data_IF_773687734856
#
_entry.id   IF_773687734856
#
_cell.length_a   1.000
_cell.length_b   1.000
_cell.length_c   1.000
_cell.angle_alpha   90.00
_cell.angle_beta   90.00
_cell.angle_gamma   90.00
#
_symmetry.space_group_name_H-M   'P 1'
#
loop_
_entity.id
_entity.type
_entity.pdbx_description
1 polymer ?
#
# COMPACT_ATOMS: atom_id res chain seq x y z
N UNK A 1 13.05 -2.25 12.02
CA UNK A 1 12.32 -3.30 13.05
C UNK A 1 10.98 -3.60 12.61
N UNK A 2 10.61 -4.47 11.56
CA UNK A 2 9.47 -5.30 11.37
C UNK A 2 8.37 -5.82 12.38
N UNK A 3 7.60 -5.68 12.71
CA UNK A 3 7.09 -6.24 13.70
C UNK A 3 6.51 -7.65 13.64
N UNK A 4 6.73 -8.77 14.83
CA UNK A 4 6.54 -9.89 14.85
C UNK A 4 5.34 -9.59 15.77
N UNK A 5 4.10 -8.80 15.84
CA UNK A 5 3.53 -9.03 16.79
C UNK A 5 2.13 -9.39 16.03
N UNK A 6 2.00 -9.21 15.06
CA UNK A 6 0.53 -9.94 14.27
C UNK A 6 0.43 -11.34 13.82
N UNK A 7 1.57 -12.13 14.18
CA UNK A 7 1.39 -13.50 14.36
C UNK A 7 0.75 -14.00 15.22
N UNK A 8 1.37 -13.39 16.28
CA UNK A 8 1.23 -13.55 17.94
C UNK A 8 0.08 -13.57 18.15
N UNK A 9 -1.08 -12.70 18.05
CA UNK A 9 -2.58 -12.54 17.79
C UNK A 9 -3.67 -13.53 17.46
N UNK A 10 -2.75 -14.00 15.86
CA UNK A 10 -3.59 -15.07 15.15
C UNK A 10 -3.77 -16.63 16.23
N UNK A 11 -2.64 -17.01 17.03
CA UNK A 11 -2.13 -17.77 17.34
C UNK A 11 -3.53 -18.42 19.17
N UNK A 12 -3.05 -17.15 19.28
CA UNK A 12 -3.84 -16.60 20.51
C UNK A 12 -5.91 -16.93 20.56
N UNK A 13 -6.07 -16.38 20.00
CA UNK A 13 -7.59 -16.75 19.07
C UNK A 13 -7.88 -18.11 18.99
N UNK A 14 -7.18 -18.55 18.39
CA UNK A 14 -7.38 -20.50 18.23
C UNK A 14 -7.42 -21.54 19.40
N UNK A 15 -6.73 -20.89 20.63
CA UNK A 15 -6.49 -21.46 21.42
C UNK A 15 -7.65 -21.25 22.43
N UNK A 16 -7.99 -19.94 22.64
CA UNK A 16 -9.16 -20.05 23.48
C UNK A 16 -11.10 -20.36 22.77
N UNK A 17 -10.74 -20.51 21.37
CA UNK A 17 -12.05 -21.52 21.25
C UNK A 17 -11.54 -22.82 20.97
N UNK A 18 -10.53 -24.02 21.24
CA UNK A 18 -9.90 -24.94 21.60
C UNK A 18 -10.63 -25.03 23.13
N UNK A 19 -10.58 -24.30 24.03
CA UNK A 19 -10.53 -24.59 25.58
C UNK A 19 -12.45 -24.94 25.88
N UNK A 20 -13.16 -24.53 24.90
CA UNK A 20 -14.63 -24.50 25.35
C UNK A 20 -15.20 -25.89 25.06
N UNK A 21 -15.02 -26.77 23.83
CA UNK A 21 -15.47 -27.78 23.92
C UNK A 21 -14.92 -29.15 24.24
N UNK A 22 -14.37 -29.04 25.43
CA UNK A 22 -14.77 -30.39 26.54
C UNK A 22 -15.81 -30.09 27.01
N UNK A 23 -16.81 -29.91 26.82
CA UNK A 23 -18.38 -30.65 27.56
C UNK A 23 -19.00 -31.83 26.50
N UNK A 24 -18.70 -32.89 27.56
CA UNK A 24 -20.00 -33.85 27.59
C UNK A 24 -20.24 -34.07 25.60
N UNK A 25 -20.17 -35.44 25.55
CA UNK A 25 -20.71 -35.90 24.45
C UNK A 25 -22.17 -36.02 24.64
N UNK A 26 -23.01 -35.22 23.83
CA UNK A 26 -24.46 -35.51 24.22
C UNK A 26 -24.82 -37.03 23.03
N UNK A 27 -25.53 -37.60 23.90
CA UNK A 27 -26.24 -38.77 22.99
C UNK A 27 -26.79 -38.22 21.72
N UNK A 28 -26.54 -39.67 21.15
CA UNK A 28 -26.04 -40.14 19.06
C UNK A 28 -27.21 -38.78 18.99
N UNK A 29 -26.96 -37.50 18.42
CA UNK A 29 -27.95 -36.65 18.08
C UNK A 29 -27.97 -37.15 16.59
N UNK A 30 -29.62 -37.68 16.09
CA UNK A 30 -29.91 -37.96 14.83
C UNK A 30 -29.25 -37.22 13.53
N UNK A 31 -28.60 -37.77 13.14
CA UNK A 31 -28.32 -37.60 11.70
C UNK A 31 -29.12 -37.12 10.53
N UNK A 32 -29.62 -35.53 11.17
CA UNK A 32 -30.56 -34.96 10.08
C UNK A 32 -29.81 -34.17 8.75
N UNK A 33 -30.42 -35.00 7.74
CA UNK A 33 -29.21 -35.10 6.75
C UNK A 33 -29.21 -33.52 6.04
N UNK A 34 -27.92 -33.49 5.91
CA UNK A 34 -27.72 -32.42 5.44
C UNK A 34 -28.17 -32.31 3.84
N UNK A 35 -28.54 -31.33 3.52
CA UNK A 35 -29.83 -31.38 1.88
C UNK A 35 -28.67 -30.76 1.21
N UNK A 36 -26.93 -30.67 1.45
CA UNK A 36 -26.12 -30.02 0.22
C UNK A 36 -24.77 -30.91 0.52
N UNK A 37 -24.06 -31.41 -0.90
CA UNK A 37 -23.14 -32.31 -0.93
C UNK A 37 -21.90 -31.57 -0.05
N UNK A 38 -20.90 -32.49 0.32
CA UNK A 38 -20.18 -31.50 0.74
C UNK A 38 -18.93 -31.02 0.07
N UNK A 39 -19.21 -31.02 -0.92
CA UNK A 39 -18.33 -30.74 -2.63
C UNK A 39 -18.96 -29.18 -2.56
N UNK A 40 -20.11 -29.35 -2.25
CA UNK A 40 -20.83 -27.97 -2.79
C UNK A 40 -20.66 -26.96 -1.56
N UNK A 41 -20.97 -27.28 -0.52
CA UNK A 41 -20.20 -26.30 0.83
C UNK A 41 -19.11 -26.15 0.54
N UNK A 42 -17.80 -27.07 0.41
CA UNK A 42 -16.48 -26.78 -0.22
C UNK A 42 -16.54 -25.07 -1.21
N UNK A 43 -17.57 -25.42 -2.53
CA UNK A 43 -16.94 -24.41 -3.39
C UNK A 43 -17.89 -22.98 -2.65
N UNK A 44 -18.76 -23.39 -2.55
CA UNK A 44 -19.70 -22.82 -2.07
C UNK A 44 -18.77 -21.46 -0.83
N UNK A 45 -18.04 -21.96 0.04
CA UNK A 45 -16.93 -21.41 0.79
C UNK A 45 -16.02 -21.17 0.66
N UNK A 46 -15.50 -21.16 -0.51
CA UNK A 46 -14.90 -20.70 -1.66
C UNK A 46 -14.67 -19.67 -1.98
N UNK A 47 -16.57 -19.04 -2.26
CA UNK A 47 -16.88 -18.00 -3.13
C UNK A 47 -17.24 -17.01 -1.71
N UNK A 48 -17.56 -17.62 -0.98
CA UNK A 48 -18.28 -17.01 0.32
C UNK A 48 -17.46 -17.87 1.81
N UNK A 49 -17.01 -17.24 2.16
CA UNK A 49 -16.40 -18.23 3.49
C UNK A 49 -17.74 -18.30 4.70
N UNK A 50 -17.65 -19.45 5.32
CA UNK A 50 -18.60 -19.69 5.63
C UNK A 50 -20.20 -19.81 5.58
N UNK A 51 -19.72 -19.66 4.24
CA UNK A 51 -21.54 -20.18 3.55
C UNK A 51 -21.65 -21.65 3.32
N UNK A 52 -20.81 -22.77 3.97
CA UNK A 52 -20.47 -23.71 3.71
C UNK A 52 -21.17 -24.44 5.35
N UNK A 53 -20.43 -24.01 6.08
CA UNK A 53 -21.56 -23.83 7.34
C UNK A 53 -23.15 -23.30 7.79
N UNK A 54 -23.73 -22.50 6.94
CA UNK A 54 -25.02 -22.69 6.59
C UNK A 54 -25.84 -23.86 5.75
N UNK A 55 -25.14 -24.20 5.23
CA UNK A 55 -25.37 -25.70 4.32
C UNK A 55 -25.13 -26.86 4.64
N UNK A 56 -24.68 -26.62 6.18
CA UNK A 56 -24.76 -27.72 7.45
C UNK A 56 -25.90 -27.51 8.40
N UNK A 57 -26.73 -26.65 8.33
CA UNK A 57 -27.62 -26.41 9.18
C UNK A 57 -27.11 -26.00 10.49
N UNK A 58 -25.99 -25.33 10.37
CA UNK A 58 -25.72 -24.54 11.99
C UNK A 58 -25.94 -23.02 11.90
N UNK A 59 -26.77 -22.86 12.87
CA UNK A 59 -26.85 -21.39 13.02
C UNK A 59 -25.84 -20.83 13.09
N UNK A 60 -24.46 -20.86 13.73
CA UNK A 60 -23.06 -20.61 13.04
C UNK A 60 -23.28 -19.83 11.81
N UNK A 61 -23.77 -20.03 10.95
CA UNK A 61 -23.10 -20.02 9.51
C UNK A 61 -23.78 -18.48 9.09
N UNK A 62 -25.19 -18.46 9.67
CA UNK A 62 -25.55 -16.90 9.74
C UNK A 62 -24.57 -15.88 10.58
N UNK A 63 -24.19 -16.34 11.44
CA UNK A 63 -23.12 -15.07 12.33
C UNK A 63 -22.13 -15.03 10.93
N UNK A 64 -21.49 -15.93 10.81
CA UNK A 64 -20.35 -15.62 9.43
C UNK A 64 -20.21 -14.69 8.50
N UNK A 65 -22.00 -15.38 7.83
CA UNK A 65 -22.76 -14.81 6.91
C UNK A 65 -22.67 -12.89 7.10
N UNK A 66 -23.66 -12.84 8.13
CA UNK A 66 -23.83 -11.52 8.67
C UNK A 66 -22.12 -10.76 9.12
N UNK A 67 -21.12 -11.23 9.16
CA UNK A 67 -20.06 -11.02 9.62
C UNK A 67 -19.17 -10.43 8.21
N UNK A 68 -19.14 -10.99 7.28
CA UNK A 68 -18.92 -11.19 5.93
C UNK A 68 -19.73 -9.58 5.07
N UNK A 69 -21.19 -10.25 5.46
CA UNK A 69 -21.92 -8.76 5.01
C UNK A 69 -21.18 -7.17 5.33
N UNK A 70 -20.74 -7.40 6.22
CA UNK A 70 -20.07 -5.75 7.32
C UNK A 70 -18.50 -6.00 6.71
N UNK A 71 -17.90 -7.13 6.91
CA UNK A 71 -16.22 -6.91 6.59
C UNK A 71 -16.17 -6.74 5.02
N UNK A 72 -16.41 -7.06 4.36
CA UNK A 72 -16.55 -7.39 2.98
C UNK A 72 -16.45 -5.63 2.08
N UNK A 73 -17.95 -4.69 2.74
CA UNK A 73 -18.03 -3.61 2.38
C UNK A 73 -17.25 -2.29 3.00
N UNK A 74 -17.37 -2.79 4.15
CA UNK A 74 -16.35 -1.83 4.68
C UNK A 74 -14.90 -1.98 4.37
N UNK A 75 -14.06 -3.21 4.11
CA UNK A 75 -12.94 -3.53 3.24
C UNK A 75 -12.80 -2.52 1.98
N UNK A 76 -13.46 -2.70 1.22
CA UNK A 76 -14.12 -2.67 -0.18
C UNK A 76 -13.90 -0.43 -0.34
N UNK A 77 -14.68 -0.24 0.93
CA UNK A 77 -15.05 0.85 0.75
C UNK A 77 -13.14 1.78 1.42
N UNK A 78 -12.50 1.03 2.31
CA UNK A 78 -11.15 1.31 2.66
C UNK A 78 -10.25 1.30 1.91
N UNK A 79 -10.71 0.00 0.73
CA UNK A 79 -9.47 0.37 -0.02
C UNK A 79 -9.62 1.11 -1.64
N UNK A 80 -11.38 1.58 -1.60
CA UNK A 80 -11.36 2.59 -2.81
C UNK A 80 -10.98 4.30 -2.24
N UNK A 81 -11.03 4.45 -1.13
CA UNK A 81 -10.27 5.59 -0.33
C UNK A 81 -8.69 5.71 -0.77
N UNK A 82 -8.02 4.68 -0.60
CA UNK A 82 -7.17 4.24 -0.86
C UNK A 82 -6.36 4.79 -2.14
N UNK A 83 -7.22 4.22 -2.85
CA UNK A 83 -7.55 4.48 -4.61
C UNK A 83 -7.45 5.70 -5.18
N UNK A 84 -8.62 6.26 -4.38
CA UNK A 84 -8.87 8.07 -4.60
C UNK A 84 -7.56 8.55 -4.28
N UNK A 85 -6.96 8.72 -3.18
CA UNK A 85 -6.13 9.64 -2.83
C UNK A 85 -5.12 9.10 -3.55
N UNK A 86 -5.47 7.74 -3.72
CA UNK A 86 -3.49 7.65 -5.05
C UNK A 86 -3.84 8.34 -6.21
N UNK A 87 -5.22 8.34 -7.01
CA UNK A 87 -4.84 9.03 -8.05
C UNK A 87 -4.66 10.70 -8.18
N UNK A 88 -5.62 11.17 -6.55
CA UNK A 88 -4.98 12.87 -6.49
C UNK A 88 -3.45 13.15 -6.47
N UNK A 89 -2.60 12.03 -5.59
CA UNK A 89 -1.66 12.48 -5.45
C UNK A 89 -1.14 11.97 -6.88
N UNK A 90 -1.46 11.32 -7.53
CA UNK A 90 -0.07 11.28 -9.01
C UNK A 90 -1.07 12.37 -9.87
N UNK A 91 -2.10 12.53 -10.18
CA UNK A 91 -2.57 14.17 -10.62
C UNK A 91 -1.54 15.18 -10.08
N UNK A 92 -1.84 15.02 -8.69
CA UNK A 92 -0.32 16.60 -8.32
C UNK A 92 1.15 16.33 -8.55
N UNK A 93 1.15 15.09 -8.54
CA UNK A 93 2.55 14.89 -9.32
C UNK A 93 2.39 15.37 -10.44
N UNK A 94 1.76 14.68 -11.68
CA UNK A 94 2.21 14.95 -13.25
C UNK A 94 1.15 16.79 -13.02
N UNK A 95 0.97 17.55 -12.70
CA UNK A 95 1.20 18.88 -12.51
C UNK A 95 2.28 19.98 -12.27
N UNK A 96 3.12 18.88 -10.76
CA UNK A 96 4.20 19.85 -10.34
C UNK A 96 5.49 19.09 -10.36
N UNK A 97 5.53 18.42 -11.19
CA UNK A 97 6.82 17.13 -11.06
C UNK A 97 6.48 17.19 -12.54
N UNK A 98 8.27 17.68 -13.02
CA UNK A 98 8.25 17.20 -14.54
C UNK A 98 9.80 16.94 -14.92
N UNK A 99 9.59 15.19 -15.54
CA UNK A 99 11.35 14.62 -16.23
C UNK A 99 12.09 15.56 -16.55
N UNK A 100 12.17 16.49 -17.21
CA UNK A 100 12.95 17.29 -18.43
C UNK A 100 13.48 18.23 -17.15
N UNK A 101 12.96 19.11 -16.21
CA UNK A 101 14.02 19.67 -15.20
C UNK A 101 14.76 18.90 -14.42
N UNK A 102 14.40 17.26 -13.78
CA UNK A 102 15.47 16.82 -13.63
C UNK A 102 16.29 16.33 -14.19
N UNK A 103 16.21 15.67 -15.30
CA UNK A 103 16.99 14.97 -16.39
C UNK A 103 18.06 16.68 -16.48
N UNK A 104 17.50 17.83 -16.11
CA UNK A 104 18.61 18.84 -16.67
C UNK A 104 19.18 19.05 -15.78
N UNK A 105 19.26 18.71 -14.40
CA UNK A 105 19.93 19.32 -13.60
C UNK A 105 21.13 17.19 -13.53
N UNK A 106 20.64 16.20 -13.64
CA UNK A 106 21.10 15.29 -13.75
C UNK A 106 22.32 14.69 -15.02
N UNK A 107 22.14 16.03 -16.28
CA UNK A 107 22.81 15.50 -16.89
C UNK A 107 23.56 16.64 -16.67
N UNK A 108 23.94 17.46 -16.11
CA UNK A 108 25.31 18.49 -15.66
C UNK A 108 25.57 18.02 -14.38
N UNK A 109 25.86 16.74 -13.92
CA UNK A 109 26.07 15.87 -12.72
C UNK A 109 27.67 15.67 -12.84
N UNK A 110 28.61 15.89 -12.46
CA UNK A 110 29.87 15.85 -12.46
C UNK A 110 30.12 14.06 -12.84
N UNK A 111 31.34 13.75 -13.74
CA UNK A 111 31.05 12.07 -13.95
C UNK A 111 31.20 11.65 -12.84
N UNK A 112 32.17 11.67 -12.25
CA UNK A 112 32.89 11.19 -10.62
C UNK A 112 31.43 10.59 -9.60
N UNK A 113 30.56 11.82 -9.40
CA UNK A 113 29.45 11.86 -8.92
C UNK A 113 28.11 10.70 -9.45
N UNK A 114 28.05 10.46 -10.66
CA UNK A 114 27.42 10.07 -11.81
C UNK A 114 27.03 7.96 -10.47
N UNK A 115 27.66 7.78 -10.29
CA UNK A 115 27.75 6.68 -9.22
C UNK A 115 27.17 6.58 -8.16
N UNK A 116 26.63 8.01 -7.85
CA UNK A 116 25.55 8.39 -6.86
C UNK A 116 23.76 8.12 -7.01
N UNK A 117 24.06 8.70 -8.44
CA UNK A 117 22.18 8.57 -8.66
C UNK A 117 22.20 7.10 -8.66
N UNK A 118 21.41 6.66 -7.51
CA UNK A 118 20.79 5.17 -7.25
C UNK A 118 19.34 4.48 -8.02
N UNK A 119 18.96 5.35 -8.86
CA UNK A 119 17.76 4.70 -9.24
C UNK A 119 17.61 5.83 -10.51
N UNK A 120 17.09 4.78 -11.56
CA UNK A 120 17.02 5.27 -13.33
C UNK A 120 15.57 5.16 -13.38
N UNK A 121 15.14 6.91 -13.77
CA UNK A 121 13.36 7.09 -13.73
C UNK A 121 13.03 6.20 -14.60
N UNK A 122 14.27 6.54 -16.10
CA UNK A 122 13.60 5.69 -17.44
C UNK A 122 13.04 4.14 -17.74
N UNK A 123 13.79 3.61 -16.63
CA UNK A 123 13.84 2.18 -16.59
C UNK A 123 12.30 1.80 -15.66
N UNK A 124 12.03 2.99 -14.96
CA UNK A 124 11.00 2.59 -13.83
C UNK A 124 9.58 2.11 -14.73
N UNK A 125 9.08 1.32 -13.86
CA UNK A 125 7.38 1.23 -14.10
C UNK A 125 6.89 2.48 -13.56
N UNK A 126 5.74 2.90 -13.87
CA UNK A 126 4.86 3.83 -13.54
C UNK A 126 4.67 4.20 -12.09
N UNK A 127 3.92 3.12 -11.27
CA UNK A 127 4.33 2.99 -9.66
C UNK A 127 5.42 3.01 -9.78
N UNK A 128 6.63 2.79 -10.29
CA UNK A 128 7.86 3.08 -9.35
C UNK A 128 8.23 4.83 -9.03
N UNK A 129 8.06 5.41 -10.58
CA UNK A 129 7.79 6.81 -10.93
C UNK A 129 7.50 7.61 -9.81
N UNK A 130 6.29 7.51 -9.31
CA UNK A 130 5.89 7.65 -8.76
C UNK A 130 6.30 7.68 -7.04
N UNK A 131 6.60 6.45 -6.66
CA UNK A 131 7.45 5.94 -5.38
C UNK A 131 8.74 7.10 -5.44
N UNK A 132 9.26 6.88 -6.70
CA UNK A 132 10.63 7.65 -6.44
C UNK A 132 10.91 8.99 -6.22
N UNK A 133 9.98 9.54 -6.83
CA UNK A 133 9.64 11.36 -7.03
C UNK A 133 9.53 11.63 -5.73
N UNK A 134 9.27 11.46 -4.95
CA UNK A 134 8.77 11.87 -3.72
C UNK A 134 10.27 11.51 -2.59
N UNK A 135 10.64 9.94 -2.73
CA UNK A 135 11.38 8.99 -1.87
C UNK A 135 12.93 9.73 -2.08
N UNK A 136 13.08 9.61 -3.20
CA UNK A 136 14.34 10.25 -3.23
C UNK A 136 15.33 11.47 -3.66
N UNK A 137 16.43 11.78 -2.71
CA UNK A 137 16.10 12.97 -3.23
C UNK A 137 16.89 13.94 -4.59
N UNK A 138 17.28 12.65 -5.24
CA UNK A 138 17.76 12.89 -6.59
C UNK A 138 16.87 13.11 -7.39
N UNK A 139 15.67 13.04 -6.97
CA UNK A 139 14.60 13.58 -8.13
C UNK A 139 13.91 14.70 -7.71
N UNK A 140 14.37 15.19 -6.92
CA UNK A 140 13.89 16.97 -5.78
C UNK A 140 13.83 18.25 -6.82
N UNK A 141 14.82 18.16 -7.81
CA UNK A 141 14.42 19.25 -9.03
C UNK A 141 13.46 18.73 -9.89
N UNK A 142 12.64 17.90 -10.58
CA UNK A 142 11.44 17.59 -10.94
C UNK A 142 10.63 18.45 -10.45
N UNK A 143 10.58 18.74 -9.42
CA UNK A 143 9.45 19.51 -8.60
C UNK A 143 9.73 21.34 -8.94
N UNK A 144 8.77 21.73 -9.56
CA UNK A 144 8.66 23.30 -10.22
C UNK A 144 8.99 24.07 -8.78
N UNK A 145 8.33 23.99 -7.65
CA UNK A 145 8.73 24.51 -6.13
C UNK A 145 10.31 24.33 -5.78
N UNK A 146 11.18 23.52 -6.48
CA UNK A 146 12.66 23.27 -5.56
C UNK A 146 13.42 24.79 -5.58
N UNK A 147 13.99 24.76 -4.19
CA UNK A 147 14.74 25.69 -3.86
C UNK A 147 16.16 25.09 -3.30
N UNK A 148 16.90 25.62 -4.05
CA UNK A 148 17.33 26.49 -5.12
C UNK A 148 17.03 25.87 -5.88
N UNK A 149 16.18 26.28 -7.32
CA UNK A 149 15.81 26.15 -8.73
C UNK A 149 16.53 25.68 -9.65
N UNK A 150 16.69 24.62 -10.23
CA UNK A 150 17.64 23.96 -11.45
C UNK A 150 17.93 25.50 -12.27
N UNK A 151 17.07 26.07 -12.21
CA UNK A 151 17.53 27.23 -13.49
C UNK A 151 18.42 28.23 -12.91
N UNK A 152 18.12 28.72 -11.83
CA UNK A 152 18.19 29.47 -10.36
C UNK A 152 19.43 29.15 -10.66
N UNK A 153 20.23 28.17 -10.58
CA UNK A 153 21.49 27.31 -10.32
C UNK A 153 21.89 27.61 -11.49
N UNK A 154 21.90 26.97 -13.00
CA UNK A 154 22.44 27.55 -14.08
C UNK A 154 22.33 28.75 -14.50
N UNK A 155 22.12 29.75 -14.46
CA UNK A 155 21.89 31.14 -14.13
C UNK A 155 22.92 31.78 -13.27
N UNK A 156 23.73 31.46 -12.50
CA UNK A 156 24.53 31.25 -11.57
C UNK A 156 25.70 30.41 -12.17
N UNK A 157 25.87 29.85 -12.80
CA UNK A 157 26.93 28.67 -12.72
C UNK A 157 26.96 27.85 -11.72
N UNK A 158 25.98 27.84 -11.11
CA UNK A 158 26.38 26.45 -9.58
C UNK A 158 26.06 25.54 -9.95
N UNK A 159 25.39 25.01 -11.08
CA UNK A 159 24.57 23.55 -10.81
C UNK A 159 25.57 22.54 -10.80
N UNK A 160 26.55 22.72 -10.90
CA UNK A 160 27.76 21.24 -10.61
C UNK A 160 28.05 21.53 -9.52
N UNK A 161 27.89 22.13 -8.83
CA UNK A 161 27.95 22.80 -7.40
C UNK A 161 27.15 21.94 -6.37
N UNK A 162 26.64 21.06 -6.81
CA UNK A 162 24.88 20.69 -6.38
C UNK A 162 25.25 19.32 -6.54
N UNK A 163 25.84 18.67 -6.47
CA UNK A 163 25.83 17.08 -6.39
C UNK A 163 24.94 15.91 -5.53
N UNK A 164 24.39 14.60 -5.76
CA UNK A 164 23.63 14.26 -5.54
C UNK A 164 23.64 14.07 -3.41
N UNK A 165 24.59 14.23 -3.15
CA UNK A 165 24.71 14.33 -1.96
C UNK A 165 24.08 15.50 -0.79
N UNK A 166 23.70 16.53 -1.94
CA UNK A 166 23.39 18.17 -1.15
C UNK A 166 22.30 18.12 -1.44
N UNK A 167 21.84 17.12 -1.90
CA UNK A 167 19.82 17.57 -2.55
C UNK A 167 19.14 17.56 -1.40
N UNK A 168 20.01 16.50 -0.10
CA UNK A 168 19.28 16.90 1.08
C UNK A 168 18.86 18.01 1.74
N UNK A 169 19.35 19.10 0.84
CA UNK A 169 19.09 20.64 1.60
C UNK A 169 18.28 21.19 0.63
N UNK A 170 18.10 20.57 -0.51
CA UNK A 170 16.93 20.96 -1.37
C UNK A 170 15.71 21.07 -0.96
N UNK A 171 14.72 22.09 -0.31
CA UNK A 171 13.66 21.84 -0.25
C UNK A 171 12.45 22.02 -1.16
N UNK A 172 11.62 21.39 -1.22
CA UNK A 172 10.40 21.35 -2.15
C UNK A 172 9.09 21.41 -1.57
N UNK A 173 8.30 21.78 -0.95
CA UNK A 173 6.89 22.21 -0.46
C UNK A 173 6.28 21.00 -0.98
N UNK A 174 6.04 21.20 -2.47
CA UNK A 174 5.34 20.57 -2.97
C UNK A 174 5.59 18.90 -3.06
N UNK A 175 6.77 18.38 -2.84
CA UNK A 175 7.47 17.33 -2.64
C UNK A 175 6.43 16.75 -1.42
N UNK A 176 6.96 17.81 -0.39
CA UNK A 176 6.34 17.53 1.40
C UNK A 176 4.76 16.98 0.84
N UNK A 177 4.27 17.90 0.69
CA UNK A 177 2.87 17.71 0.50
C UNK A 177 2.18 16.12 -0.64
N UNK A 178 2.86 16.14 -1.53
CA UNK A 178 3.15 14.68 -2.39
C UNK A 178 3.35 13.70 -1.28
N UNK A 179 4.44 13.55 -0.73
CA UNK A 179 4.42 12.64 0.62
C UNK A 179 3.56 12.29 1.52
N UNK A 180 3.60 13.66 1.98
CA UNK A 180 2.24 13.31 2.84
C UNK A 180 0.90 12.68 2.18
N UNK A 181 0.43 13.36 0.99
CA UNK A 181 -0.78 12.51 0.14
C UNK A 181 -0.53 11.26 -0.09
N UNK A 182 0.63 10.18 -0.07
CA UNK A 182 1.10 9.43 -0.07
C UNK A 182 1.37 8.80 0.29
N UNK A 183 1.88 9.21 1.71
CA UNK A 183 1.47 8.18 2.85
C UNK A 183 0.14 8.50 3.55
N UNK A 184 -1.08 8.79 3.04
CA UNK A 184 -2.12 8.96 3.29
C UNK A 184 -2.76 7.83 2.89
N UNK A 185 -2.66 8.07 1.52
CA UNK A 185 -3.23 6.66 0.16
C UNK A 185 -2.63 5.52 0.99
N UNK A 186 -1.77 5.10 1.72
CA UNK A 186 -0.33 3.26 1.73
C UNK A 186 -1.12 3.05 2.91
N UNK A 187 -1.63 4.23 4.04
CA UNK A 187 -2.86 3.93 5.05
C UNK A 187 -3.61 2.92 4.84
N UNK A 188 -4.08 2.94 3.66
CA UNK A 188 -5.69 1.98 3.12
C UNK A 188 -5.67 1.09 2.40
N UNK A 189 -4.19 0.97 1.41
CA UNK A 189 -3.49 0.09 0.40
C UNK A 189 -2.47 -1.06 1.10
N UNK A 190 -1.58 -0.72 2.29
CA UNK A 190 -0.57 -1.80 2.71
C UNK A 190 -0.45 -1.97 4.29
#
# INVERSE_FOLDING_TARGET
>A
MRSKTFILWGLLVSLLFSGLAYAEKPPAAEQKGSIVSPQKAFLLSLLVPGSGQLCAGEKRGIVFAALEAVVWPAYLIWRQKGKDIEKDYQEFADIHWEFERYKFWRDNVRPEDESKLTHVYEKASQQQKYEMIGKYNQFVFGWDDSEPSVRKLQNLGLLEEYPPDSLKNVRSPRRLKYMDMRYESNKYLK
#
